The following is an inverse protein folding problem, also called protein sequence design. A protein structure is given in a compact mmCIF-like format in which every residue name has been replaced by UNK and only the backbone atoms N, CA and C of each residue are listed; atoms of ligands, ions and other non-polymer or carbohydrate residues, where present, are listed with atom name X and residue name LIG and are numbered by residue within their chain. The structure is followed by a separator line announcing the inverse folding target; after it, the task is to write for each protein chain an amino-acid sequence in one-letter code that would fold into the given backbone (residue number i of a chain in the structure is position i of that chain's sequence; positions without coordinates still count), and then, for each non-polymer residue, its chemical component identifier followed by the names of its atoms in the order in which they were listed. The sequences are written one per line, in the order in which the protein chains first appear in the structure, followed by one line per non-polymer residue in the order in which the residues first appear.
data_IF_386509123866
#
_entry.id   IF_386509123866
#
_cell.length_a   1.000
_cell.length_b   1.000
_cell.length_c   1.000
_cell.angle_alpha   90.00
_cell.angle_beta   90.00
_cell.angle_gamma   90.00
#
_symmetry.space_group_name_H-M   'P 1'
#
loop_
_entity.id
_entity.type
_entity.pdbx_description
1 polymer ?
#
# COMPACT_ATOMS: atom_id res chain seq x y z
N UNK A 1 -9.86 -1.79 17.19
CA UNK A 1 -9.17 -0.68 17.16
C UNK A 1 -7.75 -0.88 15.67
N UNK A 2 -8.09 -0.52 14.80
CA UNK A 2 -6.93 -0.44 14.14
C UNK A 2 -5.76 0.78 14.14
N UNK A 3 -4.65 0.22 13.84
CA UNK A 3 -3.06 0.83 12.96
C UNK A 3 -3.35 1.18 12.04
N UNK A 4 -3.25 2.85 11.70
CA UNK A 4 -3.67 3.25 10.37
C UNK A 4 -2.22 4.64 10.32
N UNK A 5 -1.74 4.56 8.97
CA UNK A 5 -0.69 5.59 8.67
C UNK A 5 -1.17 6.99 8.07
N UNK A 6 -0.45 8.07 8.46
CA UNK A 6 -0.96 9.13 6.84
C UNK A 6 -0.23 8.82 5.96
N UNK A 7 -0.69 8.71 4.22
CA UNK A 7 -0.42 8.25 3.22
C UNK A 7 0.20 9.83 2.86
N UNK A 8 1.85 9.42 2.35
CA UNK A 8 2.83 10.14 1.77
C UNK A 8 2.67 10.13 0.36
N UNK A 9 2.31 10.75 -0.41
CA UNK A 9 2.39 10.59 -2.03
C UNK A 9 1.25 9.53 -2.61
N UNK A 10 1.28 9.62 -3.83
CA UNK A 10 0.76 8.87 -5.06
C UNK A 10 -1.16 9.68 -4.56
N UNK A 11 -1.76 7.99 -5.39
CA UNK A 11 -3.23 8.33 -5.04
C UNK A 11 -3.28 8.64 -3.72
N UNK A 12 -4.86 9.30 -3.19
CA UNK A 12 -5.47 9.69 -2.39
C UNK A 12 -4.33 10.40 -0.83
N UNK A 13 -3.61 11.07 -1.63
CA UNK A 13 -2.40 11.66 -0.49
C UNK A 13 -3.07 12.64 0.46
N UNK A 14 -2.36 12.68 1.82
CA UNK A 14 -2.74 12.82 2.98
C UNK A 14 -4.05 12.46 3.61
N UNK A 15 -4.74 11.62 2.96
CA UNK A 15 -5.50 10.36 3.87
C UNK A 15 -4.89 9.13 4.70
N UNK A 16 -5.75 8.68 5.13
CA UNK A 16 -5.21 7.46 6.39
C UNK A 16 -5.41 6.12 5.06
N UNK A 17 -4.24 5.11 5.44
CA UNK A 17 -4.14 3.95 5.16
C UNK A 17 -3.75 3.34 5.81
N UNK A 18 -3.77 1.70 5.52
CA UNK A 18 -3.26 0.43 6.32
C UNK A 18 -1.36 0.86 5.90
N UNK A 19 -0.78 0.43 6.94
CA UNK A 19 0.24 0.21 6.25
C UNK A 19 0.55 -0.65 5.59
N UNK A 20 1.94 -0.46 4.85
CA UNK A 20 2.70 -2.09 3.60
C UNK A 20 2.74 -0.98 2.39
N UNK A 21 3.24 -1.68 1.50
CA UNK A 21 3.91 -1.47 0.02
C UNK A 21 3.97 -2.32 -0.62
N UNK A 22 4.89 -2.50 -1.70
CA UNK A 22 4.81 -3.58 -2.88
C UNK A 22 5.81 -4.40 -2.49
N UNK A 23 5.44 -5.74 -3.19
CA UNK A 23 6.47 -6.91 -3.10
C UNK A 23 7.83 -6.96 -3.62
N UNK A 24 8.95 -6.79 -2.62
CA UNK A 24 10.10 -6.85 -3.35
C UNK A 24 10.62 -8.00 -3.82
N UNK A 25 11.46 -8.20 -5.13
CA UNK A 25 12.03 -9.49 -5.46
C UNK A 25 12.51 -10.14 -4.67
N UNK A 26 12.05 -11.89 -4.68
CA UNK A 26 12.57 -12.58 -3.50
C UNK A 26 11.85 -12.46 -2.61
N UNK A 27 10.73 -11.64 -2.36
CA UNK A 27 10.26 -11.66 -1.12
C UNK A 27 8.90 -12.74 -0.96
N UNK A 28 7.95 -13.35 0.09
CA UNK A 28 7.74 -13.45 0.43
C UNK A 28 6.11 -12.71 0.69
N UNK A 29 4.94 -13.00 0.76
CA UNK A 29 3.87 -11.75 1.65
C UNK A 29 4.24 -11.47 2.90
N UNK A 30 4.39 -12.05 3.37
CA UNK A 30 4.75 -12.45 4.42
C UNK A 30 6.32 -11.22 5.37
N UNK A 31 7.33 -11.62 4.68
CA UNK A 31 8.61 -11.16 4.31
C UNK A 31 8.30 -9.59 4.19
N UNK A 32 7.63 -9.07 2.81
CA UNK A 32 7.11 -7.69 3.07
C UNK A 32 6.53 -6.98 3.80
N UNK A 33 5.45 -8.09 4.51
CA UNK A 33 4.44 -7.56 5.44
C UNK A 33 5.65 -6.87 6.94
N UNK A 34 6.09 -8.00 7.19
CA UNK A 34 7.33 -7.69 8.24
C UNK A 34 8.20 -6.42 7.97
N UNK A 35 8.98 -6.21 6.40
CA UNK A 35 9.77 -5.28 6.35
C UNK A 35 9.22 -3.67 6.43
N UNK A 36 7.52 -3.81 5.70
CA UNK A 36 7.11 -2.35 5.50
C UNK A 36 6.33 -2.28 7.08
N UNK A 37 5.96 -3.23 7.94
CA UNK A 37 5.38 -2.96 9.13
C UNK A 37 6.70 -2.08 10.50
N UNK A 38 8.01 -2.75 10.29
CA UNK A 38 9.55 -1.73 10.50
C UNK A 38 9.72 -0.51 10.14
N UNK A 39 9.34 -0.48 8.63
CA UNK A 39 9.89 0.71 8.39
C UNK A 39 8.61 1.93 8.32
N UNK A 40 7.70 1.72 8.42
CA UNK A 40 6.92 2.75 7.77
C UNK A 40 6.39 2.89 10.10
N UNK A 41 6.31 1.89 11.15
CA UNK A 41 5.82 2.36 11.71
C UNK A 41 6.35 1.93 13.05
N UNK A 42 8.10 1.14 13.16
CA UNK A 42 9.15 0.67 14.26
C UNK A 42 8.25 -0.36 14.70
N UNK A 43 7.03 -1.47 14.04
CA UNK A 43 6.56 -2.29 14.81
C UNK A 43 7.32 -4.21 14.19
N UNK A 44 7.69 -4.89 15.52
CA UNK A 44 8.27 -6.09 14.98
C UNK A 44 6.63 -7.37 15.06
N UNK A 45 6.80 -7.74 13.81
CA UNK A 45 5.45 -8.75 13.80
C UNK A 45 6.13 -10.18 14.40
N UNK A 46 5.52 -10.60 15.07
CA UNK A 46 5.78 -12.05 15.91
C UNK A 46 5.48 -13.24 14.98
N UNK A 47 3.72 -12.84 15.17
CA UNK A 47 2.69 -13.65 14.62
C UNK A 47 1.97 -13.22 13.33
N UNK A 48 1.65 -13.65 12.27
CA UNK A 48 0.54 -13.30 11.16
C UNK A 48 -0.04 -14.29 10.15
N UNK A 49 -1.37 -13.85 9.93
CA UNK A 49 -2.37 -14.66 8.96
C UNK A 49 -2.33 -13.99 8.23
N UNK A 50 -2.53 -14.58 6.52
CA UNK A 50 -3.07 -13.53 5.57
C UNK A 50 -5.21 -13.32 5.39
N UNK A 51 -5.56 -12.64 5.84
CA UNK A 51 -6.17 -12.47 6.22
C UNK A 51 -7.52 -12.40 4.65
N UNK A 52 -6.65 -11.95 3.66
CA UNK A 52 -7.50 -11.83 2.47
C UNK A 52 -6.65 -11.85 0.87
N UNK A 53 -7.10 -11.57 -0.23
CA UNK A 53 -6.29 -11.80 -1.27
C UNK A 53 -7.04 -11.11 -2.42
N UNK A 54 -7.45 -9.28 -2.59
CA UNK A 54 -7.69 -9.06 -3.84
C UNK A 54 -7.07 -8.65 -5.19
N UNK A 55 -7.61 -8.24 -6.13
CA UNK A 55 -7.28 -8.23 -7.25
C UNK A 55 -8.25 -6.80 -7.90
N UNK A 56 -7.85 -6.12 -8.28
CA UNK A 56 -9.30 -4.91 -8.71
C UNK A 56 -8.17 -4.19 -10.38
N UNK A 57 -9.18 -5.17 -11.32
CA UNK A 57 -8.78 -4.65 -12.37
C UNK A 57 -9.63 -3.42 -12.81
N UNK A 58 -9.42 -2.47 -13.70
CA UNK A 58 -10.01 -0.94 -13.90
C UNK A 58 -9.53 -0.79 -15.20
N UNK A 59 -10.68 -0.11 -16.49
CA UNK A 59 -10.20 0.39 -17.76
C UNK A 59 -10.04 1.77 -17.32
N UNK A 60 -8.41 2.35 -17.87
CA UNK A 60 -8.28 3.58 -17.94
C UNK A 60 -8.76 4.38 -18.70
N UNK A 61 -9.77 5.38 -18.85
CA UNK A 61 -10.29 6.25 -19.64
C UNK A 61 -9.68 7.66 -19.82
N UNK A 62 -9.02 7.55 -20.82
CA UNK A 62 -8.24 9.45 -20.42
C UNK A 62 -9.72 9.77 -21.42
N UNK A 63 -10.38 10.89 -20.27
CA UNK A 63 -10.79 11.80 -20.83
C UNK A 63 -9.97 12.55 -21.72
N UNK A 64 -9.64 13.37 -22.91
CA UNK A 64 -8.91 14.19 -24.28
C UNK A 64 -9.51 15.60 -23.52
N UNK A 65 -10.21 16.01 -22.48
CA UNK A 65 -10.08 17.21 -22.33
C UNK A 65 -9.62 18.04 -21.05
N UNK A 66 -8.79 16.97 -20.51
CA UNK A 66 -8.03 17.32 -19.74
C UNK A 66 -6.51 18.05 -20.40
N UNK A 67 -6.07 19.48 -20.15
CA UNK A 67 -4.99 19.58 -19.98
C UNK A 67 -4.17 19.42 -19.19
N UNK A 68 -2.86 18.30 -18.82
CA UNK A 68 -2.07 18.70 -18.52
C UNK A 68 -0.94 19.07 -18.59
N UNK A 69 -0.69 20.29 -17.90
CA UNK A 69 0.80 20.65 -18.46
C UNK A 69 1.62 19.94 -17.28
N UNK A 70 2.33 18.94 -18.54
CA UNK A 70 3.98 18.92 -18.06
C UNK A 70 4.83 19.78 -17.39
#
# INVERSE_FOLDING_TARGET
RILLIKKSGGPYDKKLDLPGGTIEFCERPVETLKRELMEEVGIEVIDSELFDADSVSFEWQFKEDILVKV
#
